data_IF_843416512800
#
_entry.id   IF_843416512800
#
_cell.length_a   1.000
_cell.length_b   1.000
_cell.length_c   1.000
_cell.angle_alpha   90.00
_cell.angle_beta   90.00
_cell.angle_gamma   90.00
#
_symmetry.space_group_name_H-M   'P 1'
#
loop_
_entity.id
_entity.type
_entity.pdbx_description
1 polymer ?
#
# COMPACT_ATOMS: atom_id res chain seq x y z
N UNK A 1 21.38 22.42 -2.64
CA UNK A 1 20.84 22.65 -3.85
C UNK A 1 19.59 22.83 -2.50
N UNK A 2 18.52 23.95 -3.02
CA UNK A 2 17.21 24.36 -2.56
C UNK A 2 16.66 23.69 -3.41
N UNK A 3 15.06 23.65 -3.02
CA UNK A 3 13.66 23.62 -3.48
C UNK A 3 12.77 24.40 -3.16
N UNK A 4 12.29 25.13 -3.79
CA UNK A 4 11.07 25.89 -3.82
C UNK A 4 9.70 25.18 -4.41
N UNK A 5 8.87 24.93 -3.54
CA UNK A 5 7.37 23.82 -4.12
C UNK A 5 6.56 24.26 -2.95
N UNK A 6 5.47 23.95 -3.57
CA UNK A 6 3.70 24.12 -2.27
C UNK A 6 3.98 23.39 -2.02
N UNK A 7 3.69 22.64 -0.53
CA UNK A 7 3.91 22.20 0.61
C UNK A 7 2.42 20.93 0.38
N UNK A 8 2.11 20.66 -1.09
CA UNK A 8 1.14 19.78 -1.07
C UNK A 8 1.52 18.49 -1.92
N UNK A 9 0.45 17.15 -1.69
CA UNK A 9 0.64 16.32 -2.63
C UNK A 9 -0.56 15.63 -2.73
N UNK A 10 -0.80 15.01 -3.88
CA UNK A 10 -1.73 14.46 -4.10
C UNK A 10 -2.58 12.95 -2.56
N UNK A 11 -3.25 13.29 -2.19
CA UNK A 11 -3.80 12.55 -0.77
C UNK A 11 -4.44 11.04 -0.99
N UNK A 12 -4.80 10.71 -2.55
CA UNK A 12 -6.04 9.72 -2.80
C UNK A 12 -5.19 7.90 -3.04
N UNK A 13 -3.92 8.48 -3.41
CA UNK A 13 -3.02 7.78 -4.04
C UNK A 13 -1.84 7.02 -2.74
N UNK A 14 -0.88 6.54 -2.36
CA UNK A 14 0.48 6.73 -1.77
C UNK A 14 0.83 4.96 -1.90
N UNK A 15 2.38 5.16 -1.84
CA UNK A 15 2.62 3.75 -1.13
C UNK A 15 2.77 3.39 -0.03
N UNK A 16 2.84 2.11 0.28
CA UNK A 16 3.32 1.24 1.13
C UNK A 16 3.93 2.22 2.19
N UNK A 17 5.25 2.83 2.12
CA UNK A 17 5.56 3.60 3.28
C UNK A 17 5.15 4.69 3.79
N UNK A 18 4.35 5.11 2.85
CA UNK A 18 3.54 6.11 2.88
C UNK A 18 2.30 6.17 3.71
N UNK A 19 1.60 5.22 3.66
CA UNK A 19 0.82 4.64 4.44
C UNK A 19 0.71 3.93 5.32
N UNK A 20 2.35 3.63 5.86
CA UNK A 20 2.86 2.85 7.12
C UNK A 20 2.34 3.78 8.26
N UNK A 21 1.48 3.14 9.46
CA UNK A 21 0.60 3.32 10.55
C UNK A 21 -0.21 4.36 10.29
N UNK A 22 -0.91 3.77 9.59
CA UNK A 22 -2.46 4.66 9.07
C UNK A 22 -3.37 3.44 9.21
N UNK A 23 -4.46 3.77 9.57
CA UNK A 23 -6.04 2.93 9.03
C UNK A 23 -6.58 3.32 8.17
N UNK A 24 -6.90 2.49 7.39
CA UNK A 24 -7.75 3.18 6.03
C UNK A 24 -8.91 2.43 6.04
N UNK A 25 -10.29 3.32 5.81
CA UNK A 25 -11.38 2.27 6.48
C UNK A 25 -11.90 1.63 5.10
N UNK A 26 -11.26 1.76 3.66
CA UNK A 26 -12.05 1.04 2.35
C UNK A 26 -10.07 1.87 2.11
N UNK A 27 -9.56 0.74 1.38
CA UNK A 27 -8.41 0.44 0.57
C UNK A 27 -8.33 -0.15 -1.10
N UNK A 28 -7.83 0.04 -1.71
CA UNK A 28 -7.91 -0.93 -3.26
C UNK A 28 -6.25 -0.87 -3.48
N UNK A 29 -5.94 -2.08 -3.51
CA UNK A 29 -4.18 -2.53 -3.37
C UNK A 29 -3.81 -3.04 -4.38
N UNK A 30 -2.56 -2.93 -4.56
CA UNK A 30 -2.13 -3.51 -6.13
C UNK A 30 -1.23 -4.49 -5.57
N UNK A 31 -0.96 -5.39 -5.25
CA UNK A 31 -0.27 -6.43 -4.52
C UNK A 31 0.84 -7.15 -5.61
N UNK A 32 0.60 -6.71 -6.98
CA UNK A 32 1.27 -7.16 -8.08
C UNK A 32 3.00 -6.42 -7.66
N UNK A 33 2.82 -5.37 -7.52
CA UNK A 33 3.88 -4.27 -7.58
C UNK A 33 4.64 -4.17 -5.80
N UNK A 34 4.25 -4.96 -5.04
CA UNK A 34 4.97 -5.16 -4.18
C UNK A 34 6.22 -5.67 -3.74
N UNK A 35 7.22 -5.23 -3.27
CA UNK A 35 8.61 -5.66 -3.34
C UNK A 35 9.04 -6.98 -2.50
N UNK A 36 7.95 -7.61 -1.76
CA UNK A 36 7.87 -8.31 -0.79
C UNK A 36 6.70 -8.89 -0.17
N UNK A 37 6.88 -9.97 1.09
CA UNK A 37 5.79 -10.29 2.12
C UNK A 37 5.80 -9.17 2.74
N UNK A 38 6.85 -8.20 3.26
CA UNK A 38 6.73 -7.64 4.35
C UNK A 38 6.28 -6.35 3.75
N UNK A 39 6.38 -5.79 2.53
CA UNK A 39 5.67 -4.85 1.85
C UNK A 39 3.74 -5.31 1.82
N UNK A 40 3.46 -6.47 1.53
CA UNK A 40 2.11 -6.84 1.09
C UNK A 40 1.29 -6.69 2.24
N UNK A 41 2.08 -7.48 3.29
CA UNK A 41 1.42 -7.45 4.59
C UNK A 41 1.29 -5.95 5.25
N UNK A 42 2.78 -4.83 5.03
CA UNK A 42 2.19 -3.18 5.47
C UNK A 42 1.33 -2.77 4.26
N UNK A 43 0.93 -3.44 3.12
CA UNK A 43 -0.33 -2.77 2.64
C UNK A 43 -1.66 -3.70 2.75
N UNK A 44 -2.26 -4.72 3.31
CA UNK A 44 -3.25 -5.51 3.89
C UNK A 44 -3.29 -4.75 5.20
N UNK A 45 -2.31 -4.69 5.79
CA UNK A 45 -2.22 -3.92 7.63
C UNK A 45 -3.37 -2.91 7.28
N UNK A 46 -3.22 -1.91 6.73
CA UNK A 46 -3.97 -0.68 6.54
C UNK A 46 -5.61 -1.16 6.84
N UNK A 47 -6.08 -1.64 6.40
CA UNK A 47 -7.41 -2.13 6.22
C UNK A 47 -7.92 -2.59 7.60
N UNK A 48 -8.88 -2.65 8.37
CA UNK A 48 -9.55 -2.79 9.27
C UNK A 48 -10.11 -4.41 9.80
N UNK A 49 -10.73 -4.82 8.16
CA UNK A 49 -11.53 -6.03 7.78
C UNK A 49 -11.12 -6.28 6.40
N UNK A 50 -10.98 -7.51 5.94
CA UNK A 50 -10.83 -7.91 4.77
C UNK A 50 -12.26 -7.51 3.64
N UNK A 51 -13.57 -7.14 4.05
CA UNK A 51 -14.40 -6.95 3.41
C UNK A 51 -14.12 -5.89 2.84
N UNK A 52 -12.87 -4.68 3.18
CA UNK A 52 -12.65 -3.23 2.74
C UNK A 52 -11.55 -3.15 2.33
N UNK A 53 -11.42 -4.16 1.70
CA UNK A 53 -10.08 -4.58 0.72
C UNK A 53 -10.26 -4.75 -0.64
N UNK A 54 -10.37 -4.05 -1.64
CA UNK A 54 -10.25 -4.13 -3.11
C UNK A 54 -8.66 -4.86 -3.50
N UNK A 55 -8.88 -6.04 -4.22
CA UNK A 55 -7.23 -5.93 -4.74
C UNK A 55 -7.71 -6.02 -5.88
N UNK A 56 -6.54 -5.24 -6.59
CA UNK A 56 -6.85 -4.85 -8.10
C UNK A 56 -6.02 -5.70 -8.82
N UNK A 57 -4.80 -6.20 -8.84
CA UNK A 57 -3.74 -7.50 -9.47
C UNK A 57 -2.79 -8.23 -8.09
N UNK A 58 -3.51 -9.27 -7.84
CA UNK A 58 -2.74 -10.63 -7.38
C UNK A 58 -1.17 -10.96 -7.00
N UNK A 59 -0.87 -11.34 -5.61
CA UNK A 59 0.66 -11.35 -6.04
C UNK A 59 0.97 -12.52 -6.23
N UNK A 60 2.25 -13.01 -7.01
CA UNK A 60 2.59 -14.32 -7.29
C UNK A 60 2.95 -15.60 -6.03
N UNK A 61 2.15 -16.28 -5.92
CA UNK A 61 2.33 -16.96 -4.69
C UNK A 61 3.71 -17.62 -4.57
N UNK A 62 5.14 -17.61 -5.07
CA UNK A 62 6.27 -17.96 -5.04
C UNK A 62 6.80 -16.62 -4.32
N UNK A 63 6.13 -15.53 -4.39
CA UNK A 63 6.83 -14.56 -3.64
C UNK A 63 6.21 -14.63 -1.92
N UNK A 64 5.75 -15.73 -1.55
CA UNK A 64 5.26 -15.94 -0.43
C UNK A 64 6.17 -16.35 0.46
N UNK A 65 6.89 -17.68 -0.69
CA UNK A 65 7.90 -18.78 0.48
C UNK A 65 9.24 -18.78 -0.59
N UNK A 66 9.84 -18.00 0.42
CA UNK A 66 11.64 -17.70 -0.04
C UNK A 66 12.28 -18.24 1.31
#
# INVERSE_FOLDING_TARGET
ISRSQLLLIPGWSYTDYKAQGATLPKVVLDLASARGLQNAYVMLSRAPAACKVGILHWFSPQRISS
#
